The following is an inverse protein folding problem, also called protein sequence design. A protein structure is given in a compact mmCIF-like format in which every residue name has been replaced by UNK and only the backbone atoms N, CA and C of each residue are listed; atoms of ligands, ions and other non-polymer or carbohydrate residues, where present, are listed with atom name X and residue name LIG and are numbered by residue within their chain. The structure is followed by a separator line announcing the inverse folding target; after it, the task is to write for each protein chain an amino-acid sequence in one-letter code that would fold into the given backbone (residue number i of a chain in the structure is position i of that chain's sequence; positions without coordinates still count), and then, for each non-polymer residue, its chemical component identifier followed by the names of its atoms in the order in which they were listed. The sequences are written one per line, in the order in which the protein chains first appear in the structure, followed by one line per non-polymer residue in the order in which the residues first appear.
data_IF_273379332094
#
_entry.id   IF_273379332094
#
_cell.length_a   1.000
_cell.length_b   1.000
_cell.length_c   1.000
_cell.angle_alpha   90.00
_cell.angle_beta   90.00
_cell.angle_gamma   90.00
#
_symmetry.space_group_name_H-M   'P 1'
#
loop_
_entity.id
_entity.type
_entity.pdbx_description
1 polymer ?
#
# COMPACT_ATOMS: atom_id res chain seq x y z
N UNK A 1 -11.38 6.89 -10.56
CA UNK A 1 -11.04 6.50 -11.36
C UNK A 1 -10.41 6.93 -12.60
N UNK A 2 -9.26 6.72 -12.99
CA UNK A 2 -8.50 6.83 -13.56
C UNK A 2 -7.03 6.58 -14.57
N UNK A 3 -6.86 6.67 -15.32
CA UNK A 3 -5.69 5.94 -16.43
C UNK A 3 -4.45 6.97 -16.48
N UNK A 4 -3.73 6.73 -16.78
CA UNK A 4 -1.86 6.86 -16.67
C UNK A 4 -1.22 6.11 -17.37
N UNK A 5 -0.86 7.03 -18.81
CA UNK A 5 -0.11 5.85 -20.22
C UNK A 5 -1.32 4.82 -20.42
N UNK A 6 -1.17 3.70 -20.23
CA UNK A 6 -1.85 1.85 -20.19
C UNK A 6 -2.37 1.60 -18.69
N UNK A 7 -1.95 2.36 -17.69
CA UNK A 7 -2.60 1.87 -16.34
C UNK A 7 -3.62 2.65 -15.67
N UNK A 8 -4.35 1.86 -15.45
CA UNK A 8 -5.68 1.86 -14.90
C UNK A 8 -5.64 2.34 -13.35
N UNK A 9 -6.03 2.92 -12.39
CA UNK A 9 -5.58 3.43 -11.13
C UNK A 9 -6.52 4.28 -10.48
N UNK A 10 -7.19 3.94 -9.32
CA UNK A 10 -7.17 4.51 -8.13
C UNK A 10 -6.35 5.28 -7.13
N UNK A 11 -6.58 6.56 -6.72
CA UNK A 11 -6.48 7.06 -5.71
C UNK A 11 -6.97 7.76 -4.77
N UNK A 12 -7.01 7.36 -3.42
CA UNK A 12 -7.90 7.47 -2.21
C UNK A 12 -7.21 8.09 -1.11
N UNK A 13 -7.81 8.81 -0.50
CA UNK A 13 -7.25 9.11 1.01
C UNK A 13 -8.44 8.20 2.02
N UNK A 14 -7.66 7.43 2.54
CA UNK A 14 -8.20 6.32 3.22
C UNK A 14 -7.88 6.46 5.19
N UNK A 15 -9.20 6.20 5.90
CA UNK A 15 -9.09 6.24 7.24
C UNK A 15 -9.76 4.93 7.41
N UNK A 16 -8.77 3.70 7.56
CA UNK A 16 -9.61 2.85 8.42
C UNK A 16 -9.40 2.40 9.84
N UNK A 17 -10.75 1.85 10.22
CA UNK A 17 -10.69 1.83 12.21
C UNK A 17 -11.33 0.18 12.30
N UNK A 18 -10.34 0.16 13.36
CA UNK A 18 -10.71 -1.71 13.68
C UNK A 18 -11.96 -0.94 15.09
N UNK A 19 -12.93 -1.79 14.97
CA UNK A 19 -13.91 -1.78 16.22
C UNK A 19 -13.33 -2.61 16.91
N UNK A 20 -13.16 -2.29 18.83
CA UNK A 20 -12.83 -2.98 19.96
C UNK A 20 -13.66 -3.38 21.14
N UNK A 21 -13.69 -4.34 22.10
CA UNK A 21 -14.61 -3.95 23.14
C UNK A 21 -13.24 -4.87 23.99
N UNK A 22 -13.60 -3.98 25.22
CA UNK A 22 -12.97 -4.18 26.67
C UNK A 22 -14.09 -4.78 27.65
N UNK A 23 -13.70 -5.66 28.26
CA UNK A 23 -14.76 -5.73 29.54
C UNK A 23 -13.60 -5.08 31.05
N UNK A 24 -14.48 -4.59 31.77
CA UNK A 24 -13.66 -4.20 33.00
C UNK A 24 -13.87 -5.57 33.92
N UNK A 25 -13.29 -5.68 35.24
CA UNK A 25 -13.93 -6.32 36.24
C UNK A 25 -14.94 -6.64 36.87
N UNK A 26 -15.70 -5.32 36.70
CA UNK A 26 -17.42 -5.08 36.94
C UNK A 26 -18.48 -5.71 36.02
N UNK A 27 -17.73 -6.25 34.42
CA UNK A 27 -18.87 -7.07 33.78
C UNK A 27 -18.90 -5.75 32.79
N UNK A 28 -18.80 -4.11 32.58
CA UNK A 28 -18.73 -3.41 32.08
C UNK A 28 -18.38 -3.32 30.59
N UNK A 29 -18.83 -3.37 29.58
CA UNK A 29 -18.26 -3.44 27.94
C UNK A 29 -18.11 -2.13 27.18
N UNK A 30 -16.93 -1.69 27.13
CA UNK A 30 -16.37 -0.85 26.94
C UNK A 30 -16.14 -0.69 25.13
N UNK A 31 -16.56 -0.01 24.02
CA UNK A 31 -16.29 -0.37 22.62
C UNK A 31 -15.55 0.96 22.46
N UNK A 32 -14.12 0.94 21.76
CA UNK A 32 -13.45 1.98 21.37
C UNK A 32 -12.97 1.25 20.06
N UNK A 33 -12.66 2.34 18.83
CA UNK A 33 -11.92 2.52 17.34
C UNK A 33 -10.63 2.49 17.54
N UNK A 34 -10.22 2.11 17.44
CA UNK A 34 -8.63 1.99 16.76
C UNK A 34 -8.12 1.84 15.12
N UNK A 35 -7.30 3.37 15.08
CA UNK A 35 -6.79 3.09 13.91
C UNK A 35 -6.02 2.45 13.60
N UNK A 36 -5.83 1.71 12.12
CA UNK A 36 -5.31 0.69 11.75
C UNK A 36 -4.77 1.17 10.15
N UNK A 37 -4.78 2.06 9.62
CA UNK A 37 -4.52 2.75 8.57
C UNK A 37 -4.93 4.31 8.15
N UNK A 38 -3.95 5.42 8.09
CA UNK A 38 -4.96 6.79 8.12
C UNK A 38 -3.44 6.85 6.88
N UNK A 39 -4.09 7.41 5.67
CA UNK A 39 -3.25 7.80 4.82
C UNK A 39 -3.55 7.78 3.50
N UNK A 40 -2.69 8.04 2.32
CA UNK A 40 -2.88 7.71 0.86
C UNK A 40 -2.83 5.79 0.48
N UNK A 41 -4.09 5.36 -0.43
CA UNK A 41 -4.13 4.10 -1.35
C UNK A 41 -4.32 4.63 -2.54
N UNK A 42 -2.97 4.16 -3.28
CA UNK A 42 -2.91 3.99 -4.83
C UNK A 42 -3.43 2.27 -5.05
N UNK A 43 -4.32 2.18 -6.09
CA UNK A 43 -4.40 0.88 -6.67
C UNK A 43 -4.58 1.00 -8.43
N UNK A 44 -3.30 0.27 -8.26
CA UNK A 44 -3.06 0.38 -10.17
C UNK A 44 -3.04 -0.90 -10.46
N UNK A 45 -3.56 -1.28 -12.05
CA UNK A 45 -3.58 -1.99 -12.87
C UNK A 45 -1.89 -3.02 -12.99
N UNK A 46 -2.15 -3.89 -12.35
CA UNK A 46 -0.66 -4.76 -13.15
C UNK A 46 -0.41 -5.33 -14.35
N UNK A 47 0.60 -5.29 -15.03
CA UNK A 47 0.96 -5.84 -16.30
C UNK A 47 0.88 -7.29 -16.56
N UNK A 48 1.05 -7.88 -15.54
CA UNK A 48 0.87 -9.32 -15.09
C UNK A 48 -0.27 -10.37 -14.62
N UNK A 49 -0.69 -11.00 -15.19
CA UNK A 49 -1.89 -11.80 -14.22
C UNK A 49 -1.09 -12.69 -13.31
N UNK A 50 -1.62 -12.73 -11.95
CA UNK A 50 -1.14 -13.38 -10.97
C UNK A 50 -2.79 -14.08 -10.03
N UNK A 51 -2.67 -14.99 -9.55
CA UNK A 51 -3.74 -15.74 -8.95
C UNK A 51 -3.55 -15.21 -6.95
N UNK A 52 -2.05 -15.99 -6.89
CA UNK A 52 -1.79 -15.82 -5.04
C UNK A 52 -1.75 -14.30 -4.62
N UNK A 53 -1.76 -14.32 -3.36
CA UNK A 53 -1.92 -12.94 -3.23
C UNK A 53 -0.45 -12.50 -2.04
N UNK A 54 0.47 -11.40 -2.88
CA UNK A 54 1.62 -11.00 -2.53
C UNK A 54 1.07 -9.77 -1.03
N UNK A 55 1.72 -10.06 -0.05
CA UNK A 55 1.40 -8.87 0.65
C UNK A 55 3.29 -8.72 1.29
N UNK A 56 4.04 -6.84 1.10
CA UNK A 56 5.01 -6.77 1.41
C UNK A 56 4.65 -5.40 2.90
N UNK A 57 5.35 -5.53 3.65
CA UNK A 57 5.52 -4.74 5.08
C UNK A 57 6.75 -4.22 5.84
N UNK A 58 6.83 -2.62 6.14
CA UNK A 58 8.13 -3.08 6.71
C UNK A 58 8.25 -3.95 7.69
N UNK A 59 10.33 -3.96 7.59
CA UNK A 59 10.21 -5.18 8.36
C UNK A 59 10.49 -4.97 10.30
N UNK A 60 10.48 -3.48 10.62
CA UNK A 60 10.17 -3.04 11.93
C UNK A 60 8.73 -3.44 12.58
N UNK A 61 7.95 -3.69 11.92
CA UNK A 61 6.59 -4.06 11.77
C UNK A 61 6.37 -5.17 12.85
N UNK A 62 7.48 -5.45 13.65
CA UNK A 62 6.96 -7.02 15.13
C UNK A 62 6.11 -6.41 16.20
N UNK A 63 6.08 -5.35 16.52
CA UNK A 63 5.11 -4.34 17.18
C UNK A 63 3.58 -3.97 16.40
N UNK A 64 3.68 -3.82 15.17
CA UNK A 64 2.39 -3.54 14.55
C UNK A 64 1.91 -5.25 14.14
N UNK A 65 3.04 -6.19 13.67
CA UNK A 65 2.54 -7.57 13.04
C UNK A 65 1.75 -7.92 14.65
N UNK A 66 1.33 -7.87 15.88
CA UNK A 66 0.16 -8.40 16.68
C UNK A 66 -0.88 -7.25 16.50
N UNK A 67 -1.18 -6.10 16.41
CA UNK A 67 -2.74 -5.29 16.04
C UNK A 67 -2.90 -5.92 14.38
N UNK A 68 -1.98 -5.29 13.36
CA UNK A 68 -1.89 -5.61 12.21
C UNK A 68 -2.62 -6.88 11.11
N UNK A 69 -1.23 -7.78 11.83
CA UNK A 69 -1.55 -9.12 11.57
C UNK A 69 -3.22 -9.86 11.84
N UNK A 70 -3.59 -10.17 12.90
CA UNK A 70 -4.85 -9.90 13.21
C UNK A 70 -5.37 -9.23 12.13
N UNK A 71 -5.94 -8.27 12.31
CA UNK A 71 -6.18 -7.12 11.32
C UNK A 71 -6.67 -7.52 9.94
N UNK A 72 -5.51 -8.38 9.11
CA UNK A 72 -5.00 -8.74 8.03
C UNK A 72 -5.90 -10.53 7.92
N UNK A 73 -5.72 -11.22 9.18
CA UNK A 73 -6.52 -12.62 9.44
C UNK A 73 -7.76 -12.25 9.21
N UNK A 74 -8.51 -11.19 9.57
CA UNK A 74 -9.78 -11.01 10.30
C UNK A 74 -10.46 -10.52 8.88
N UNK A 75 -10.07 -9.74 8.14
CA UNK A 75 -10.27 -9.26 6.56
C UNK A 75 -10.02 -10.47 5.57
N UNK A 76 -9.29 -11.78 5.63
CA UNK A 76 -9.37 -13.03 5.07
C UNK A 76 -8.30 -12.56 3.93
N UNK A 77 -7.35 -11.32 4.19
CA UNK A 77 -6.29 -10.94 3.15
C UNK A 77 -5.11 -12.01 3.15
N UNK A 78 -4.54 -12.23 4.83
CA UNK A 78 -3.73 -12.92 4.80
C UNK A 78 -3.56 -14.94 5.52
N UNK A 79 -4.86 -15.19 5.07
CA UNK A 79 -5.42 -16.28 4.99
C UNK A 79 -4.58 -17.15 4.04
N UNK A 80 -3.96 -18.22 4.67
CA UNK A 80 -2.66 -18.67 3.91
C UNK A 80 -1.62 -18.53 3.51
N UNK A 81 -1.63 -17.28 3.79
CA UNK A 81 0.39 -16.79 3.38
C UNK A 81 1.28 -17.11 4.43
N UNK A 82 2.50 -17.59 4.04
CA UNK A 82 3.55 -17.84 4.41
C UNK A 82 5.03 -16.61 4.36
N UNK A 83 5.68 -16.66 5.11
CA UNK A 83 6.70 -15.26 5.31
C UNK A 83 7.99 -16.04 4.26
N UNK A 84 8.09 -15.27 3.33
CA UNK A 84 9.05 -15.35 2.27
C UNK A 84 9.97 -14.79 2.53
N UNK A 85 11.33 -15.29 2.05
CA UNK A 85 13.38 -14.99 2.11
C UNK A 85 13.14 -14.50 1.16
N UNK A 86 13.75 -13.63 0.63
CA UNK A 86 13.84 -12.41 -0.93
C UNK A 86 15.36 -12.59 -0.53
N UNK A 87 16.31 -12.75 -1.81
CA UNK A 87 17.39 -12.68 -2.28
C UNK A 87 18.05 -11.48 -2.36
N UNK A 88 17.05 -10.37 -1.98
CA UNK A 88 18.42 -9.07 -2.23
C UNK A 88 18.28 -9.28 -0.02
N UNK A 89 19.44 -8.19 0.17
CA UNK A 89 19.72 -8.41 1.85
C UNK A 89 19.06 -7.29 2.17
N UNK A 90 19.49 -5.96 1.09
CA UNK A 90 18.72 -5.04 1.41
C UNK A 90 16.82 -4.55 1.71
N UNK A 91 16.19 -5.70 0.67
CA UNK A 91 14.74 -5.41 0.44
C UNK A 91 14.52 -6.30 2.10
N UNK A 92 15.22 -7.43 2.21
CA UNK A 92 15.11 -8.31 3.21
C UNK A 92 14.94 -7.52 4.64
N UNK A 93 16.29 -6.46 4.70
CA UNK A 93 16.30 -5.48 6.14
C UNK A 93 15.32 -4.40 6.10
N UNK A 94 14.47 -3.92 5.05
CA UNK A 94 13.79 -2.89 4.42
C UNK A 94 11.99 -3.87 5.17
N UNK A 95 11.78 -5.12 4.26
CA UNK A 95 10.24 -5.13 4.22
C UNK A 95 10.51 -6.94 4.61
N UNK A 96 9.33 -7.14 5.11
CA UNK A 96 9.00 -8.83 5.29
C UNK A 96 7.62 -8.88 4.10
N UNK A 97 7.69 -10.36 3.65
CA UNK A 97 7.06 -10.39 2.52
C UNK A 97 6.42 -11.82 2.89
N UNK A 98 4.80 -11.80 2.39
CA UNK A 98 4.11 -12.95 2.47
C UNK A 98 3.22 -13.13 1.96
N UNK A 99 3.41 -14.59 1.41
CA UNK A 99 2.73 -14.75 -0.08
C UNK A 99 1.56 -16.25 0.18
N UNK A 100 0.44 -16.42 -0.57
CA UNK A 100 -0.02 -17.69 -1.00
C UNK A 100 0.91 -18.41 -1.74
N UNK A 101 1.63 -18.04 -2.75
CA UNK A 101 2.44 -18.89 -3.69
C UNK A 101 3.92 -18.12 -3.81
N UNK A 102 4.74 -19.18 -3.22
CA UNK A 102 6.03 -18.17 -3.49
C UNK A 102 6.43 -18.53 -4.74
N UNK A 103 6.28 -19.07 -4.94
CA UNK A 103 6.99 -19.29 -6.98
C UNK A 103 6.42 -18.32 -7.31
N UNK A 104 5.12 -17.85 -7.41
CA UNK A 104 4.64 -16.86 -8.14
C UNK A 104 5.08 -15.18 -7.29
N UNK A 105 5.23 -15.17 -6.32
CA UNK A 105 5.96 -13.81 -5.13
C UNK A 105 7.39 -13.50 -5.63
N UNK A 106 8.05 -14.52 -6.09
CA UNK A 106 9.82 -14.11 -6.78
C UNK A 106 9.45 -14.03 -8.35
N UNK A 107 8.51 -14.27 -9.06
CA UNK A 107 8.25 -13.93 -10.65
C UNK A 107 7.93 -12.12 -10.59
N UNK A 108 7.10 -12.00 -9.21
CA UNK A 108 6.71 -10.92 -8.93
C UNK A 108 7.29 -9.88 -8.74
N UNK A 109 7.95 -10.28 -7.81
CA UNK A 109 9.26 -9.69 -7.20
C UNK A 109 10.82 -9.42 -7.41
N UNK A 110 11.03 -9.32 -8.71
CA UNK A 110 12.28 -9.71 -9.54
C UNK A 110 13.03 -8.29 -8.99
N UNK A 111 14.69 -8.64 -8.50
CA UNK A 111 15.53 -8.13 -8.25
C UNK A 111 14.97 -6.48 -9.00
N UNK A 112 14.61 -6.43 -9.86
CA UNK A 112 14.42 -4.88 -10.42
C UNK A 112 13.30 -4.57 -9.53
N UNK A 113 12.21 -5.49 -9.37
CA UNK A 113 11.19 -4.87 -8.73
C UNK A 113 11.18 -4.01 -7.07
N UNK A 114 11.97 -5.49 -6.60
CA UNK A 114 12.66 -4.76 -5.82
C UNK A 114 13.43 -3.81 -5.34
N UNK A 115 14.06 -3.98 -5.90
CA UNK A 115 14.89 -2.09 -6.03
C UNK A 115 14.02 -0.87 -6.50
N UNK A 116 12.59 -1.22 -7.13
CA UNK A 116 11.85 0.12 -7.26
C UNK A 116 11.03 0.44 -6.16
N UNK A 117 10.65 -1.08 -4.99
CA UNK A 117 9.80 -0.70 -3.92
C UNK A 117 10.54 0.01 -3.12
N UNK A 118 11.92 -0.27 -3.03
CA UNK A 118 13.25 0.57 -1.85
C UNK A 118 13.33 1.94 -2.25
N UNK A 119 13.34 2.03 -3.74
CA UNK A 119 13.59 3.53 -4.43
C UNK A 119 12.20 4.19 -3.17
N UNK A 120 10.76 3.40 -3.97
CA UNK A 120 9.69 4.06 -3.45
C UNK A 120 9.48 4.75 -1.92
N UNK A 121 10.09 3.81 -1.52
CA UNK A 121 10.26 3.41 -0.01
C UNK A 121 11.20 5.00 0.80
N UNK A 122 12.01 5.27 -0.10
CA UNK A 122 12.95 6.48 -0.04
C UNK A 122 12.12 7.87 0.04
N UNK A 123 11.25 7.75 -0.81
CA UNK A 123 10.71 8.56 -1.52
C UNK A 123 8.90 9.14 -0.63
N UNK A 124 8.59 7.97 -0.18
CA UNK A 124 6.92 8.04 0.60
C UNK A 124 7.28 7.64 2.25
N UNK A 125 8.72 7.07 1.89
CA UNK A 125 8.89 7.00 4.09
C UNK A 125 8.78 5.36 4.44
N UNK A 126 9.41 5.48 5.57
CA UNK A 126 9.74 3.99 6.00
C UNK A 126 8.64 3.40 6.22
N UNK A 127 7.34 3.50 6.06
CA UNK A 127 6.31 2.97 6.68
C UNK A 127 5.17 2.02 5.51
N UNK A 128 5.83 2.61 4.02
CA UNK A 128 4.80 1.99 3.07
C UNK A 128 4.66 0.52 2.99
N UNK A 129 3.02 -0.05 2.51
CA UNK A 129 2.74 -0.99 2.48
C UNK A 129 2.44 -1.47 1.21
N UNK A 130 2.32 -2.78 0.51
CA UNK A 130 2.59 -3.02 -1.00
C UNK A 130 1.61 -4.16 -0.86
N UNK A 131 0.56 -4.47 -2.09
CA UNK A 131 0.18 -6.00 -2.16
C UNK A 131 -0.04 -6.31 -3.30
N UNK A 132 0.03 -7.02 -3.90
CA UNK A 132 -0.23 -7.61 -5.07
C UNK A 132 -1.63 -8.35 -4.84
N UNK A 133 -2.59 -8.30 -5.09
CA UNK A 133 -3.87 -9.26 -5.44
C UNK A 133 -4.87 -9.06 -6.52
N UNK A 134 -5.36 -9.58 -7.24
CA UNK A 134 -6.08 -9.48 -8.13
C UNK A 134 -5.63 -9.03 -9.29
N UNK A 135 -4.41 -9.42 -9.80
CA UNK A 135 -3.64 -8.56 -10.70
C UNK A 135 -3.83 -7.43 -10.64
N UNK A 136 -3.58 -6.59 -9.34
CA UNK A 136 -3.27 -5.24 -9.28
C UNK A 136 -2.48 -5.16 -8.19
N UNK A 137 -1.72 -3.93 -8.48
CA UNK A 137 -0.63 -3.25 -7.17
C UNK A 137 -1.79 -2.20 -6.48
N UNK A 138 -1.05 -2.60 -4.92
CA UNK A 138 -1.95 -1.47 -4.13
C UNK A 138 -0.18 -0.92 -3.27
N UNK A 139 -0.43 0.14 -3.16
CA UNK A 139 0.19 0.98 -2.50
C UNK A 139 -0.15 1.60 -1.30
N UNK A 140 -0.14 1.23 -0.09
CA UNK A 140 -0.46 2.54 1.23
C UNK A 140 0.50 3.36 1.57
N UNK A 141 0.56 4.33 1.59
CA UNK A 141 1.16 5.37 2.05
C UNK A 141 0.76 5.89 2.93
N UNK A 142 1.56 5.56 4.29
CA UNK A 142 1.05 6.41 5.53
C UNK A 142 0.89 7.56 5.65
N UNK A 143 -0.43 8.57 6.07
CA UNK A 143 -0.24 10.12 5.73
C UNK A 143 -0.98 10.70 6.77
N UNK A 144 -0.65 11.85 7.22
CA UNK A 144 -1.47 12.36 8.06
C UNK A 144 -1.70 13.62 8.08
N UNK A 145 -0.96 14.31 6.64
CA UNK A 145 -1.89 15.77 6.29
C UNK A 145 -2.89 15.81 5.49
N UNK A 146 -4.22 16.42 5.39
CA UNK A 146 -4.71 16.43 4.48
C UNK A 146 -4.19 16.44 2.90
N UNK A 147 -4.44 15.84 2.05
CA UNK A 147 -4.08 15.09 0.74
C UNK A 147 -5.08 15.47 -0.18
N UNK A 148 -6.59 15.76 -0.04
CA UNK A 148 -7.24 15.75 -1.30
C UNK A 148 -8.27 17.02 -1.04
N UNK A 149 -7.91 17.89 0.33
CA UNK A 149 -8.74 19.21 0.48
C UNK A 149 -7.68 20.08 0.56
N UNK A 150 -8.70 20.91 -0.25
CA UNK A 150 -7.95 22.35 -0.57
C UNK A 150 -7.01 23.43 0.86
N UNK A 151 -6.17 24.11 0.78
CA UNK A 151 -6.09 25.03 1.72
C UNK A 151 -7.33 26.02 1.69
N UNK A 152 -7.83 25.72 3.02
CA UNK A 152 -8.92 26.86 3.50
C UNK A 152 -8.13 28.24 3.84
N UNK A 153 -7.36 28.28 4.27
CA UNK A 153 -6.44 29.55 4.23
C UNK A 153 -6.12 30.15 2.68
N UNK A 154 -6.31 29.48 1.55
CA UNK A 154 -6.07 30.16 0.63
C UNK A 154 -7.17 30.60 -0.28
N UNK A 155 -7.46 31.66 -1.25
CA UNK A 155 -8.47 31.90 -1.92
C UNK A 155 -8.56 30.52 -2.82
N UNK A 156 -10.16 30.38 -3.13
CA UNK A 156 -10.48 29.48 -3.91
C UNK A 156 -9.66 29.89 -5.73
N UNK A 157 -9.62 30.95 -5.91
CA UNK A 157 -9.22 31.45 -7.01
C UNK A 157 -7.73 31.84 -7.69
N UNK A 158 -6.90 31.19 -6.03
CA UNK A 158 -5.49 31.34 -6.50
C UNK A 158 -5.15 29.84 -7.15
N UNK A 159 -4.32 30.08 -8.10
CA UNK A 159 -3.73 29.18 -9.33
C UNK A 159 -3.04 28.06 -8.07
N UNK A 160 -2.36 27.98 -6.89
CA UNK A 160 -1.45 27.88 -6.13
C UNK A 160 -2.09 26.20 -5.81
N UNK A 161 -3.47 26.85 -5.11
CA UNK A 161 -4.05 25.70 -4.72
C UNK A 161 -4.11 24.27 -5.68
N UNK A 162 -4.49 24.96 -7.10
CA UNK A 162 -4.55 23.55 -8.65
C UNK A 162 -3.02 23.27 -8.03
N UNK A 163 -2.21 24.34 -8.65
CA UNK A 163 -0.34 23.93 -8.50
C UNK A 163 -0.24 22.44 -7.27
N UNK A 164 0.00 22.97 -6.37
CA UNK A 164 0.30 21.72 -5.37
C UNK A 164 -0.27 20.81 -5.32
N UNK A 165 -1.69 20.60 -6.09
CA UNK A 165 -2.25 19.50 -5.89
C UNK A 165 -2.01 18.83 -6.82
N UNK A 166 -1.24 19.42 -8.85
CA UNK A 166 -0.88 18.71 -9.26
C UNK A 166 0.60 18.21 -8.94
N UNK A 167 1.17 18.86 -8.49
CA UNK A 167 2.38 18.53 -7.66
C UNK A 167 1.88 17.01 -6.95
N UNK A 168 1.57 17.59 -5.99
CA UNK A 168 1.21 16.43 -5.07
C UNK A 168 0.58 15.20 -5.82
N UNK A 169 0.01 15.31 -7.03
CA UNK A 169 -0.48 13.90 -7.44
C UNK A 169 0.46 13.21 -8.33
N UNK A 170 1.34 14.03 -8.90
CA UNK A 170 2.43 13.62 -9.48
C UNK A 170 3.30 12.85 -9.06
N UNK A 171 3.45 12.91 -7.85
CA UNK A 171 4.30 12.00 -7.30
C UNK A 171 3.33 11.17 -6.77
N UNK A 172 2.22 10.88 -6.91
CA UNK A 172 1.64 8.93 -6.65
C UNK A 172 1.84 8.59 -8.31
N UNK A 173 1.54 9.84 -9.60
CA UNK A 173 1.47 9.43 -10.73
C UNK A 173 3.07 8.88 -10.82
N UNK A 174 4.00 9.13 -10.53
CA UNK A 174 5.44 9.23 -10.98
C UNK A 174 5.66 7.66 -10.37
N UNK A 175 4.79 6.76 -9.84
CA UNK A 175 5.15 5.53 -8.76
C UNK A 175 4.51 4.51 -10.67
N UNK A 176 3.82 4.83 -11.31
CA UNK A 176 3.27 4.05 -12.07
C UNK A 176 4.33 3.83 -13.19
N UNK A 177 5.29 4.75 -13.57
CA UNK A 177 6.53 4.24 -14.25
C UNK A 177 7.39 4.15 -13.33
N UNK A 178 7.86 4.41 -12.18
CA UNK A 178 9.07 3.35 -11.33
C UNK A 178 8.42 2.21 -11.39
N UNK A 179 7.08 1.85 -10.99
CA UNK A 179 6.92 0.58 -11.17
C UNK A 179 6.80 -0.32 -12.28
N UNK A 180 6.90 0.31 -13.52
CA UNK A 180 6.87 -0.04 -15.12
C UNK A 180 5.98 -0.76 -15.09
N UNK A 181 4.58 -0.35 -14.76
CA UNK A 181 3.40 -0.89 -15.09
C UNK A 181 2.71 -0.48 -16.43
N UNK A 182 3.21 0.46 -17.08
CA UNK A 182 2.84 0.71 -18.38
C UNK A 182 3.27 -0.19 -19.53
N UNK A 183 3.95 -1.12 -19.13
CA UNK A 183 5.00 -2.04 -19.52
C UNK A 183 3.60 -3.30 -20.47
N UNK A 184 3.82 -3.33 -21.12
CA UNK A 184 2.59 -4.34 -21.91
C UNK A 184 3.11 -5.37 -22.33
N UNK A 185 4.21 -6.15 -22.50
CA UNK A 185 4.84 -7.29 -22.98
C UNK A 185 4.05 -8.50 -22.86
N UNK A 186 3.52 -8.84 -21.81
CA UNK A 186 2.59 -9.69 -21.91
C UNK A 186 0.75 -9.38 -21.36
N UNK A 187 0.69 -8.96 -22.36
CA UNK A 187 -0.94 -8.36 -21.90
C UNK A 187 -2.07 -9.56 -21.28
N UNK A 188 -2.95 -9.06 -20.48
CA UNK A 188 -4.21 -9.79 -19.69
C UNK A 188 -5.14 -9.63 -21.15
N UNK A 189 -5.50 -10.60 -22.01
CA UNK A 189 -6.43 -10.49 -22.98
C UNK A 189 -8.04 -9.79 -21.95
#
# INVERSE_FOLDING_TARGET
YGTYGNTKLQLAEVRAQEERSRQDSDGNRETYYVTIFEGILLIADFNKHFHGRTFIFPDKAEKLFGNFGRFLQKMGGRSKTGLIRMEDPEFEKAFAVYSTDEIEARYILSTAMMRRILNMRSRFGENIRVSFKDSCLMLAVPHRKPFLEPNRKVAATDASQVQEFLLSLSHFLDTIEELDLNTRIWTKQ
#
